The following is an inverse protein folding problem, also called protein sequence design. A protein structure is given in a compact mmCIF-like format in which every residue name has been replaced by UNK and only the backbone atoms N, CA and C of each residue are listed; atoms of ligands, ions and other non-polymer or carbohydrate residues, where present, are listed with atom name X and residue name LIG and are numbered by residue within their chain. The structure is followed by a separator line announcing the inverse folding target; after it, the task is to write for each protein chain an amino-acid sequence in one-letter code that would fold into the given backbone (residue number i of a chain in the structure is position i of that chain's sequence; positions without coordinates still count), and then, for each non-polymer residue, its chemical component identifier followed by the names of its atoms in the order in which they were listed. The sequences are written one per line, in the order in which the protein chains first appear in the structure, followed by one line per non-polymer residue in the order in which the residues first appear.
data_IF_291262797020
#
_entry.id   IF_291262797020
#
_cell.length_a   1.000
_cell.length_b   1.000
_cell.length_c   1.000
_cell.angle_alpha   90.00
_cell.angle_beta   90.00
_cell.angle_gamma   90.00
#
_symmetry.space_group_name_H-M   'P 1'
#
loop_
_entity.id
_entity.type
_entity.pdbx_description
1 polymer ?
#
# COMPACT_ATOMS: atom_id res chain seq x y z
N UNK A 1 -26.95 0.43 -4.51
CA UNK A 1 -26.19 1.35 -5.08
C UNK A 1 -25.18 1.88 -4.02
N UNK A 2 -25.40 1.95 -2.61
CA UNK A 2 -24.66 2.06 -1.71
C UNK A 2 -22.48 1.67 -1.35
N UNK A 3 -22.85 -0.31 -1.89
CA UNK A 3 -21.80 -0.88 -2.21
C UNK A 3 -20.79 -0.52 -2.63
N UNK A 4 -20.60 0.29 -3.90
CA UNK A 4 -19.65 0.50 -4.72
C UNK A 4 -18.84 2.26 -3.80
N UNK A 5 -19.54 3.19 -3.72
CA UNK A 5 -19.44 4.21 -2.98
C UNK A 5 -18.43 4.13 -1.59
N UNK A 6 -19.11 3.30 -0.58
CA UNK A 6 -18.07 2.96 0.42
C UNK A 6 -16.95 2.34 -0.07
N UNK A 7 -16.68 1.23 -0.91
CA UNK A 7 -15.76 0.70 -1.09
C UNK A 7 -14.54 1.63 -1.71
N UNK A 8 -15.18 2.73 -2.85
CA UNK A 8 -14.01 3.49 -2.92
C UNK A 8 -13.19 4.38 -1.96
N UNK A 9 -14.36 5.13 -1.11
CA UNK A 9 -14.06 5.97 0.30
C UNK A 9 -12.87 5.26 1.10
N UNK A 10 -13.36 3.91 1.69
CA UNK A 10 -12.79 2.98 2.30
C UNK A 10 -10.95 3.13 1.99
N UNK A 11 -10.78 2.64 0.42
CA UNK A 11 -10.06 2.16 -0.57
C UNK A 11 -8.68 4.36 0.03
N UNK A 12 -9.75 4.93 -0.84
CA UNK A 12 -9.02 6.28 -0.52
C UNK A 12 -8.32 7.22 0.74
N UNK A 13 -9.10 6.45 1.95
CA UNK A 13 -8.63 6.43 3.66
C UNK A 13 -7.74 5.47 3.66
N UNK A 14 -7.64 4.27 3.31
CA UNK A 14 -6.40 3.58 3.23
C UNK A 14 -5.17 3.70 2.43
N UNK A 15 -5.67 4.42 1.58
CA UNK A 15 -4.54 5.24 0.89
C UNK A 15 -3.73 6.40 1.12
N UNK A 16 -4.23 7.20 2.06
CA UNK A 16 -4.01 8.55 2.62
C UNK A 16 -3.26 8.04 4.13
N UNK A 17 -3.62 6.83 4.83
CA UNK A 17 -3.47 6.40 6.03
C UNK A 17 -2.09 5.49 5.95
N UNK A 18 -1.29 5.07 4.81
CA UNK A 18 0.00 4.34 4.26
C UNK A 18 0.90 5.85 3.97
N UNK A 19 0.45 6.63 3.48
CA UNK A 19 0.98 8.30 2.92
C UNK A 19 1.86 8.60 4.44
N UNK A 20 0.72 8.63 5.54
CA UNK A 20 1.70 8.64 6.78
C UNK A 20 1.93 7.96 7.36
N UNK A 21 1.56 6.72 7.10
CA UNK A 21 2.28 5.29 7.82
C UNK A 21 3.00 3.79 7.07
N UNK A 22 3.71 4.42 6.08
CA UNK A 22 3.59 3.26 5.30
C UNK A 22 4.47 2.13 5.28
N UNK A 23 5.20 2.27 6.73
CA UNK A 23 5.12 0.95 7.63
C UNK A 23 4.24 -0.13 8.56
N UNK A 24 2.70 0.56 8.48
CA UNK A 24 1.69 0.18 8.83
C UNK A 24 1.05 -1.03 7.95
N UNK A 25 1.88 -3.01 8.45
CA UNK A 25 1.25 -3.40 7.59
C UNK A 25 -0.13 -3.55 7.76
N UNK A 26 -0.97 -3.40 9.14
CA UNK A 26 -2.09 -4.08 9.21
C UNK A 26 -2.96 -3.50 7.70
N UNK A 27 -3.30 -1.97 7.57
CA UNK A 27 -3.76 -0.40 6.69
C UNK A 27 -3.03 -1.29 5.38
N UNK A 28 -2.16 -2.23 4.96
CA UNK A 28 -1.93 -2.44 3.82
C UNK A 28 -2.61 -3.74 3.70
N UNK A 29 -2.77 -4.72 4.43
CA UNK A 29 -3.36 -5.72 4.38
C UNK A 29 -5.35 -5.26 4.01
N UNK A 30 -5.40 -4.59 4.68
CA UNK A 30 -7.06 -3.64 5.18
C UNK A 30 -7.58 -3.25 3.28
N UNK A 31 -6.54 -2.99 2.60
CA UNK A 31 -6.73 -2.34 1.42
C UNK A 31 -6.38 -3.76 0.62
N UNK A 32 -5.69 -4.61 0.79
CA UNK A 32 -5.27 -5.86 -0.16
C UNK A 32 -6.44 -6.32 0.00
N UNK A 33 -7.16 -6.81 0.70
CA UNK A 33 -8.66 -7.54 1.00
C UNK A 33 -9.63 -6.86 0.72
N UNK A 34 -9.60 -5.69 0.27
CA UNK A 34 -10.85 -5.02 -0.10
C UNK A 34 -10.62 -4.91 -2.37
N UNK A 35 -9.39 -5.10 -2.16
CA UNK A 35 -8.89 -4.84 -4.08
C UNK A 35 -9.00 -6.52 -4.26
N UNK A 36 -8.43 -7.11 -3.30
CA UNK A 36 -8.35 -8.71 -3.80
C UNK A 36 -9.01 -9.68 -2.57
N UNK A 37 -10.18 -9.59 -2.96
CA UNK A 37 -10.39 -10.58 -1.81
C UNK A 37 -10.31 -12.10 -2.04
N UNK A 38 -10.56 -12.79 -2.86
CA UNK A 38 -9.91 -14.08 -3.51
C UNK A 38 -8.59 -14.60 -3.07
N UNK A 39 -7.35 -13.13 -2.86
CA UNK A 39 -6.74 -14.00 -1.77
C UNK A 39 -6.42 -14.29 -0.52
N UNK A 40 -7.73 -14.02 0.22
CA UNK A 40 -7.86 -13.91 1.52
C UNK A 40 -8.74 -14.97 1.79
N UNK A 41 -9.72 -15.69 0.76
CA UNK A 41 -10.08 -16.49 1.46
C UNK A 41 -10.59 -17.26 0.03
N UNK A 42 -10.52 -19.38 0.65
CA UNK A 42 -10.76 -19.26 2.34
C UNK A 42 -9.66 -19.39 2.63
N UNK A 43 -8.61 -19.53 2.22
CA UNK A 43 -7.81 -19.75 3.14
C UNK A 43 -6.56 -18.33 2.57
N UNK A 44 -5.47 -17.29 3.36
CA UNK A 44 -5.06 -16.63 2.89
C UNK A 44 -3.25 -17.35 2.07
N UNK A 45 -3.33 -15.97 1.15
CA UNK A 45 -2.53 -16.58 -0.02
C UNK A 45 -1.04 -15.86 0.62
N UNK A 46 -0.52 -16.27 1.27
CA UNK A 46 0.88 -15.62 2.14
C UNK A 46 1.82 -15.84 1.06
N UNK A 47 2.12 -16.50 -0.02
CA UNK A 47 2.90 -16.13 -1.17
C UNK A 47 2.73 -14.63 -1.61
N UNK A 48 1.67 -14.42 -2.25
CA UNK A 48 0.93 -13.23 -2.85
C UNK A 48 1.62 -12.14 -2.21
N UNK A 49 1.02 -12.25 -0.50
CA UNK A 49 1.26 -10.86 0.28
C UNK A 49 2.06 -10.83 0.46
N UNK A 50 3.72 -11.48 0.35
CA UNK A 50 5.13 -11.27 0.18
C UNK A 50 5.30 -10.55 -1.20
N UNK A 51 5.23 -11.02 -2.33
CA UNK A 51 5.31 -10.47 -3.68
C UNK A 51 4.99 -9.20 -3.64
N UNK A 52 3.47 -9.14 -3.03
CA UNK A 52 2.77 -8.03 -2.94
C UNK A 52 3.90 -6.79 -2.60
N UNK A 53 3.98 -6.96 -1.25
CA UNK A 53 4.60 -6.11 -0.48
C UNK A 53 6.08 -6.01 -0.77
N UNK A 54 7.00 -6.93 -1.38
CA UNK A 54 7.70 -6.69 -1.95
C UNK A 54 7.82 -5.52 -3.62
N UNK A 55 7.32 -5.98 -4.19
CA UNK A 55 6.45 -5.24 -5.12
C UNK A 55 6.40 -3.31 -4.65
N UNK A 56 5.64 -3.31 -3.63
CA UNK A 56 5.03 -2.04 -2.66
C UNK A 56 6.30 -1.20 -2.60
N UNK A 57 6.89 -1.91 -1.86
CA UNK A 57 8.52 -0.96 -1.27
C UNK A 57 8.96 -0.98 -1.87
N UNK A 58 9.51 -1.58 -3.38
CA UNK A 58 10.30 -1.41 -4.69
C UNK A 58 10.02 -0.07 -4.65
N UNK A 59 8.32 0.15 -5.31
CA UNK A 59 7.49 0.95 -6.05
C UNK A 59 7.92 2.67 -5.11
N UNK A 60 7.77 1.93 -3.50
CA UNK A 60 8.04 3.09 -2.85
C UNK A 60 9.58 3.58 -2.75
N UNK A 61 10.72 2.55 -2.71
CA UNK A 61 11.93 3.12 -2.84
C UNK A 61 12.48 3.74 -4.09
N UNK A 62 11.88 3.64 -5.55
CA UNK A 62 12.16 4.23 -6.73
C UNK A 62 11.06 5.43 -6.37
N UNK A 63 10.03 5.63 -5.76
CA UNK A 63 9.15 6.67 -5.53
C UNK A 63 9.96 7.90 -4.81
N UNK A 64 10.82 7.25 -3.57
CA UNK A 64 11.55 8.08 -2.73
C UNK A 64 12.84 8.53 -3.51
N UNK A 65 13.54 7.75 -4.44
CA UNK A 65 14.91 7.92 -5.55
C UNK A 65 14.46 8.95 -6.18
N UNK A 66 13.38 8.98 -6.62
CA UNK A 66 12.74 9.99 -7.85
C UNK A 66 12.24 11.01 -6.92
N UNK A 67 11.48 11.02 -6.36
CA UNK A 67 11.54 12.66 -5.78
C UNK A 67 12.53 13.38 -5.38
N UNK A 68 13.81 12.91 -4.96
CA UNK A 68 15.19 13.82 -4.92
C UNK A 68 15.51 13.06 -6.17
N UNK A 69 16.05 14.24 -6.85
CA UNK A 69 16.72 14.26 -7.84
C UNK A 69 18.14 13.81 -8.13
N UNK A 70 18.78 14.16 -9.09
CA UNK A 70 20.03 13.19 -9.01
C UNK A 70 21.10 13.99 -7.70
N UNK A 71 20.91 14.76 -7.51
CA UNK A 71 21.43 15.60 -6.47
C UNK A 71 20.92 15.01 -4.66
N UNK A 72 20.20 14.00 -4.91
CA UNK A 72 19.81 13.49 -3.61
C UNK A 72 19.17 14.49 -2.34
N UNK A 73 18.83 13.75 -1.34
CA UNK A 73 17.58 14.71 -0.42
C UNK A 73 18.62 15.56 0.53
N UNK A 74 18.03 16.75 1.02
CA UNK A 74 19.19 16.98 1.79
C UNK A 74 18.48 16.45 3.46
N UNK A 75 19.71 15.70 3.71
CA UNK A 75 19.30 15.36 5.26
C UNK A 75 19.54 16.97 5.94
N UNK A 76 18.44 17.08 7.29
CA UNK A 76 17.79 17.43 7.88
C UNK A 76 19.31 17.78 8.91
N UNK A 77 19.55 18.54 9.04
CA UNK A 77 20.86 19.24 10.13
C UNK A 77 20.57 19.20 11.54
#
# INVERSE_FOLDING_TARGET
MLARGGRDEALEALDRALELNPDNYLIRKQRWTIRNPERFQPEIDWDWQREELAREREAERQARETACGPDGCPIPQ
#
